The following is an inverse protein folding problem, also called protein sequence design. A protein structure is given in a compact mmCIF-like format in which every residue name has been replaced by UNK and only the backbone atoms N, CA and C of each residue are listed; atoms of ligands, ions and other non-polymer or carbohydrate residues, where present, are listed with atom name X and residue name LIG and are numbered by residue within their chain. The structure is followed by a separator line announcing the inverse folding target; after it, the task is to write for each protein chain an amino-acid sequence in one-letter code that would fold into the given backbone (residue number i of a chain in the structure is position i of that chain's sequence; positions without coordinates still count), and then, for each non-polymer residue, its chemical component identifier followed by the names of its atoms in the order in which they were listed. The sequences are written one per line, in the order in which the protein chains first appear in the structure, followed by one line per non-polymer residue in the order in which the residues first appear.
data_IF_626731933773
#
_entry.id   IF_626731933773
#
_cell.length_a   1.000
_cell.length_b   1.000
_cell.length_c   1.000
_cell.angle_alpha   90.00
_cell.angle_beta   90.00
_cell.angle_gamma   90.00
#
_symmetry.space_group_name_H-M   'P 1'
#
loop_
_entity.id
_entity.type
_entity.pdbx_description
1 polymer ?
#
# COMPACT_ATOMS: atom_id res chain seq x y z
N UNK A 1 -3.79 -17.70 -8.86
CA UNK A 1 -3.60 -16.58 -9.86
C UNK A 1 -4.85 -16.22 -9.95
N UNK A 2 -5.86 -15.04 -9.71
CA UNK A 2 -6.76 -14.05 -9.42
C UNK A 2 -7.78 -14.63 -10.77
N UNK A 3 -9.36 -15.11 -10.58
CA UNK A 3 -9.79 -15.19 -11.80
C UNK A 3 -10.25 -14.27 -12.71
N UNK A 4 -10.68 -13.21 -11.62
CA UNK A 4 -10.79 -12.03 -12.52
C UNK A 4 -10.01 -10.89 -13.10
N UNK A 5 -8.98 -11.60 -13.10
CA UNK A 5 -7.50 -11.18 -13.99
C UNK A 5 -7.59 -11.59 -15.55
N UNK A 6 -7.94 -12.75 -15.61
CA UNK A 6 -7.89 -14.35 -16.75
C UNK A 6 -7.58 -12.95 -18.06
N UNK A 7 -8.44 -12.18 -18.54
CA UNK A 7 -8.18 -11.29 -19.61
C UNK A 7 -8.17 -9.88 -19.29
N UNK A 8 -7.41 -9.43 -18.53
CA UNK A 8 -7.19 -8.37 -17.75
C UNK A 8 -5.70 -8.00 -18.36
N UNK A 9 -5.34 -6.84 -18.65
CA UNK A 9 -3.96 -6.23 -19.61
C UNK A 9 -2.91 -5.76 -18.44
N UNK A 10 -3.35 -5.70 -16.88
CA UNK A 10 -2.38 -5.75 -15.83
C UNK A 10 -2.21 -7.38 -15.67
N UNK A 11 -2.94 -8.27 -15.59
CA UNK A 11 -2.82 -9.90 -15.68
C UNK A 11 -1.13 -9.95 -15.47
N UNK A 12 0.33 -9.87 -16.28
CA UNK A 12 1.40 -9.99 -16.14
C UNK A 12 1.91 -9.83 -14.55
N UNK A 13 1.48 -7.99 -14.91
CA UNK A 13 2.07 -6.99 -13.30
C UNK A 13 1.31 -7.37 -12.21
N UNK A 14 -0.03 -7.78 -11.98
CA UNK A 14 -0.42 -8.24 -10.77
C UNK A 14 0.12 -9.74 -10.66
N UNK A 15 0.18 -10.93 -11.44
CA UNK A 15 0.80 -12.12 -11.38
C UNK A 15 2.41 -11.87 -10.78
N UNK A 16 3.15 -11.27 -10.94
CA UNK A 16 4.60 -10.74 -10.20
C UNK A 16 4.73 -10.33 -9.31
N UNK A 17 3.41 -9.06 -8.93
CA UNK A 17 3.45 -8.61 -7.67
C UNK A 17 2.60 -9.43 -6.67
N UNK A 18 2.47 -10.62 -6.63
CA UNK A 18 1.69 -11.16 -6.02
C UNK A 18 2.58 -12.13 -5.80
N UNK A 19 3.30 -12.84 -6.81
CA UNK A 19 4.59 -14.33 -6.40
C UNK A 19 5.65 -13.22 -5.33
N UNK A 20 6.01 -12.33 -5.93
CA UNK A 20 6.61 -11.37 -5.17
C UNK A 20 6.71 -10.75 -3.18
N UNK A 21 5.14 -11.01 -3.03
CA UNK A 21 4.32 -10.90 -2.17
C UNK A 21 3.99 -9.74 -1.95
N UNK A 22 4.16 -8.47 -2.49
CA UNK A 22 4.21 -7.07 -2.66
C UNK A 22 2.39 -6.86 -2.92
N UNK A 23 1.52 -7.51 -2.90
CA UNK A 23 -0.31 -7.97 -3.37
C UNK A 23 -0.66 -9.18 -2.72
N UNK A 24 -1.95 -9.19 -2.25
CA UNK A 24 -2.58 -10.06 -1.57
C UNK A 24 -3.97 -10.05 -2.46
N UNK A 25 -5.09 -11.10 -2.64
CA UNK A 25 -6.10 -11.07 -2.83
C UNK A 25 -6.84 -10.82 -2.02
N UNK A 26 -8.92 -10.81 -1.88
CA UNK A 26 -9.67 -10.52 -0.97
C UNK A 26 -9.87 -11.67 -0.55
N UNK A 27 -10.56 -12.25 -1.06
CA UNK A 27 -10.67 -13.82 -0.63
C UNK A 27 -9.79 -15.16 -1.41
N UNK A 28 -8.78 -14.63 -1.72
CA UNK A 28 -7.97 -15.95 -2.57
C UNK A 28 -8.13 -16.28 -3.50
N UNK A 29 -8.91 -15.76 -4.38
CA UNK A 29 -9.47 -15.83 -6.09
C UNK A 29 -9.57 -14.62 -6.39
N UNK A 30 -10.03 -13.65 -5.81
CA UNK A 30 -10.15 -12.55 -6.72
C UNK A 30 -9.24 -11.70 -6.33
N UNK A 31 -8.86 -10.52 -7.07
CA UNK A 31 -7.82 -9.28 -7.07
C UNK A 31 -8.88 -8.10 -7.24
N UNK A 32 -9.87 -8.06 -7.83
CA UNK A 32 -10.60 -6.32 -8.53
C UNK A 32 -9.73 -5.65 -8.97
N UNK A 33 -9.14 -5.86 -10.06
CA UNK A 33 -8.40 -4.79 -10.95
C UNK A 33 -8.25 -3.68 -11.44
N UNK A 34 -9.95 -3.67 -11.58
CA UNK A 34 -10.69 -2.33 -11.73
C UNK A 34 -11.44 -1.46 -10.66
N UNK A 35 -11.28 -2.11 -9.29
CA UNK A 35 -11.48 -1.03 -8.47
C UNK A 35 -10.11 0.05 -8.14
N UNK A 36 -11.08 0.95 -7.49
CA UNK A 36 -9.40 2.12 -6.97
C UNK A 36 -8.81 1.76 -5.45
N UNK A 37 -7.91 1.87 -5.36
CA UNK A 37 -7.25 1.09 -3.97
C UNK A 37 -7.25 2.62 -3.15
N UNK A 38 -7.46 2.11 -1.93
CA UNK A 38 -7.50 2.93 -0.53
C UNK A 38 -6.37 3.00 -0.44
N UNK A 39 -5.75 4.21 0.60
CA UNK A 39 -4.52 4.58 0.89
C UNK A 39 -4.11 2.95 2.00
N UNK A 40 -5.13 2.95 3.12
CA UNK A 40 -4.20 1.55 3.30
C UNK A 40 -4.04 0.92 2.81
N UNK A 41 -4.40 0.68 1.46
CA UNK A 41 -4.32 -0.64 0.62
C UNK A 41 -3.03 -0.11 -0.29
N UNK A 42 -2.52 0.79 -0.53
CA UNK A 42 -1.39 1.58 -1.07
C UNK A 42 -0.49 1.50 -0.10
N UNK A 43 -0.44 1.66 1.06
CA UNK A 43 0.39 1.21 2.25
C UNK A 43 0.87 0.38 2.57
N UNK A 44 0.29 -0.90 2.05
CA UNK A 44 0.24 -2.16 2.27
C UNK A 44 1.29 -2.46 1.74
N UNK A 45 1.05 -2.49 0.14
CA UNK A 45 1.87 -2.51 -1.30
C UNK A 45 2.84 -2.35 -0.73
N UNK A 46 2.96 -0.63 -0.70
CA UNK A 46 4.23 -0.22 -0.68
C UNK A 46 4.98 -1.10 0.41
N UNK A 47 4.84 -1.40 1.97
CA UNK A 47 5.70 -1.91 3.25
C UNK A 47 6.57 -3.18 2.54
N UNK A 48 4.67 -4.16 2.09
CA UNK A 48 5.76 -5.42 1.36
C UNK A 48 6.51 -5.15 0.45
N UNK A 49 6.71 -4.19 -0.97
CA UNK A 49 7.45 -4.36 -1.83
C UNK A 49 8.86 -4.00 -0.94
N UNK A 50 9.06 -3.23 0.18
CA UNK A 50 10.27 -3.01 0.70
C UNK A 50 10.68 -3.89 1.76
N UNK A 51 9.90 -4.84 1.84
CA UNK A 51 9.76 -5.85 2.85
C UNK A 51 10.28 -4.95 4.70
N UNK A 52 9.37 -4.02 4.61
CA UNK A 52 9.81 -3.13 6.12
C UNK A 52 8.82 -3.23 6.73
N UNK A 53 9.19 -3.87 7.98
CA UNK A 53 8.42 -4.09 9.17
C UNK A 53 8.17 -2.96 10.22
N UNK A 54 7.39 -2.71 11.00
CA UNK A 54 7.75 -1.52 12.19
C UNK A 54 8.19 -2.25 13.49
N UNK A 55 8.98 -1.27 13.49
CA UNK A 55 10.26 -1.36 14.51
C UNK A 55 10.39 -0.60 15.63
N UNK A 56 9.55 0.67 15.32
CA UNK A 56 9.30 1.79 16.35
C UNK A 56 8.03 2.21 16.80
N UNK A 57 8.32 2.85 17.75
CA UNK A 57 6.90 4.00 18.05
C UNK A 57 6.06 4.58 17.24
N UNK A 58 5.00 4.10 16.62
CA UNK A 58 3.66 4.26 16.42
C UNK A 58 3.75 6.20 15.81
N UNK A 59 3.49 6.24 14.91
CA UNK A 59 3.13 7.80 14.50
C UNK A 59 1.53 7.72 14.85
N UNK A 60 1.37 8.61 15.63
CA UNK A 60 -0.01 8.95 16.43
C UNK A 60 -0.50 10.06 15.32
N UNK A 61 -1.77 9.06 14.22
CA UNK A 61 -2.97 9.99 13.31
C UNK A 61 -3.43 10.01 14.14
N UNK A 62 -4.28 11.17 14.01
CA UNK A 62 -5.72 11.57 13.90
C UNK A 62 -6.84 10.76 14.11
N UNK A 63 -6.53 9.74 12.98
CA UNK A 63 -7.77 9.30 12.34
C UNK A 63 -7.10 7.77 12.15
N UNK A 64 -6.18 7.16 13.52
CA UNK A 64 -5.29 5.88 13.71
C UNK A 64 -6.58 5.11 13.96
N UNK A 65 -7.61 5.35 14.63
CA UNK A 65 -8.63 4.06 15.14
C UNK A 65 -9.45 3.95 13.59
N UNK A 66 -9.28 4.52 12.86
CA UNK A 66 -9.98 4.33 11.13
C UNK A 66 -8.97 3.32 9.91
N UNK A 67 -7.63 3.42 10.89
CA UNK A 67 -7.14 2.42 9.75
C UNK A 67 -7.48 0.86 9.98
N UNK A 68 -7.42 0.09 9.30
CA UNK A 68 -8.01 -1.28 9.25
C UNK A 68 -7.13 -2.46 10.23
N UNK A 69 -7.46 -3.29 10.92
CA UNK A 69 -6.23 -3.96 11.73
C UNK A 69 -5.37 -4.74 10.69
N UNK A 70 -5.74 -5.25 9.82
CA UNK A 70 -4.54 -5.81 8.75
C UNK A 70 -3.94 -4.84 7.92
N UNK A 71 -4.22 -3.71 7.68
CA UNK A 71 -3.41 -2.68 7.56
C UNK A 71 -2.65 -1.48 8.63
N UNK A 72 -2.80 -1.82 9.75
CA UNK A 72 -1.96 -1.35 10.90
C UNK A 72 -0.81 -0.97 10.50
N UNK A 73 -0.12 -2.02 11.02
CA UNK A 73 1.31 -2.44 11.06
C UNK A 73 2.06 -1.72 9.68
N UNK A 74 1.35 -1.98 8.79
CA UNK A 74 2.30 -1.44 7.22
C UNK A 74 1.92 0.14 7.09
N UNK A 75 0.96 0.72 7.32
CA UNK A 75 0.75 2.47 7.09
C UNK A 75 1.34 2.57 7.90
N UNK A 76 1.47 2.33 9.55
CA UNK A 76 2.61 2.77 10.77
C UNK A 76 4.16 2.74 10.16
N UNK A 77 4.44 1.46 9.44
CA UNK A 77 5.85 1.06 9.09
C UNK A 77 6.26 2.38 7.56
N UNK A 78 5.26 2.71 6.91
CA UNK A 78 5.45 3.00 5.67
C UNK A 78 5.44 4.76 6.10
N UNK A 79 4.92 4.88 6.99
CA UNK A 79 4.87 6.54 7.69
C UNK A 79 6.43 6.72 8.01
N UNK A 80 6.35 6.22 8.83
CA UNK A 80 7.89 5.57 9.94
C UNK A 80 9.24 6.43 8.94
N UNK A 81 9.03 5.71 7.60
CA UNK A 81 9.87 5.64 6.75
C UNK A 81 9.87 6.54 5.88
N UNK A 82 8.90 7.62 5.67
CA UNK A 82 8.64 8.57 5.13
C UNK A 82 7.73 7.95 3.52
N UNK A 83 7.60 6.98 3.38
CA UNK A 83 7.18 6.12 2.09
C UNK A 83 5.83 7.07 1.91
N UNK A 84 4.67 6.56 3.14
CA UNK A 84 3.23 7.53 3.17
C UNK A 84 3.86 8.71 4.08
N UNK A 85 3.02 10.00 3.63
CA UNK A 85 2.63 11.10 4.33
C UNK A 85 1.57 11.07 4.96
N UNK A 86 1.03 11.45 5.95
CA UNK A 86 -0.22 12.33 6.45
C UNK A 86 -0.55 13.52 5.86
N UNK A 87 -1.84 13.78 6.18
CA UNK A 87 -2.27 15.21 5.88
C UNK A 87 -1.69 16.57 6.98
N UNK A 88 -2.04 17.96 6.92
CA UNK A 88 -1.62 18.60 8.10
C UNK A 88 -2.41 18.17 8.84
N UNK A 89 -3.57 18.03 9.17
CA UNK A 89 -4.69 17.62 9.99
C UNK A 89 -4.24 16.75 10.70
N UNK A 90 -3.08 16.19 10.99
CA UNK A 90 -2.81 14.73 11.18
C UNK A 90 -3.28 14.00 11.34
N UNK A 91 -4.11 13.55 9.81
CA UNK A 91 -4.72 12.21 9.44
C UNK A 91 -3.89 11.22 8.48
N UNK A 92 -4.20 10.30 8.13
CA UNK A 92 -3.77 9.81 6.90
C UNK A 92 -4.61 8.95 5.75
N UNK A 93 -6.15 9.53 6.49
CA UNK A 93 -7.46 8.96 5.41
C UNK A 93 -7.31 7.75 4.64
N UNK A 94 -7.24 6.55 5.87
CA UNK A 94 -6.92 5.30 5.71
C UNK A 94 -7.86 4.66 4.21
N UNK A 95 -8.97 4.59 4.84
CA UNK A 95 -10.39 4.88 3.41
C UNK A 95 -10.82 5.44 2.64
N UNK A 96 -9.62 6.83 2.15
CA UNK A 96 -9.90 7.45 1.05
C UNK A 96 -9.41 6.80 -0.15
N UNK A 97 -9.78 7.18 -1.62
CA UNK A 97 -9.60 6.67 -2.28
C UNK A 97 -8.01 7.05 -3.06
N UNK A 98 -7.27 6.57 -3.22
CA UNK A 98 -5.56 6.87 -3.73
C UNK A 98 -5.95 7.68 -5.28
N UNK A 99 -5.58 9.13 -5.44
CA UNK A 99 -5.56 9.38 -6.40
C UNK A 99 -3.74 9.52 -7.28
N UNK A 100 -4.10 9.25 -8.67
CA UNK A 100 -2.60 9.17 -9.39
C UNK A 100 -1.20 9.33 -9.02
N UNK A 101 -1.72 11.36 -8.74
CA UNK A 101 -0.75 11.91 -7.76
C UNK A 101 -0.26 11.02 -6.18
N UNK A 102 -0.65 10.54 -5.79
CA UNK A 102 -0.07 10.14 -4.38
C UNK A 102 0.18 8.81 -4.62
N UNK A 103 -0.62 8.26 -5.67
CA UNK A 103 0.39 6.67 -6.33
C UNK A 103 2.05 6.65 -6.61
N UNK A 104 2.02 7.74 -7.34
CA UNK A 104 3.13 8.47 -8.28
C UNK A 104 3.99 8.78 -7.34
N UNK A 105 4.08 9.50 -6.15
CA UNK A 105 4.79 9.93 -5.38
C UNK A 105 5.51 8.67 -4.35
N UNK A 106 4.04 7.68 -4.08
CA UNK A 106 4.98 6.80 -3.33
C UNK A 106 5.51 6.03 -3.86
N UNK A 107 5.51 5.17 -5.07
CA UNK A 107 6.29 4.84 -5.93
C UNK A 107 7.78 5.59 -6.07
N UNK A 108 8.05 6.84 -6.38
CA UNK A 108 8.95 7.50 -6.61
C UNK A 108 9.93 7.59 -5.15
N UNK A 109 9.21 7.35 -4.05
CA UNK A 109 9.92 7.65 -2.70
C UNK A 109 10.32 5.70 -1.92
N UNK A 110 9.44 4.78 -2.90
CA UNK A 110 9.54 3.20 -2.62
C UNK A 110 11.01 3.30 -3.83
N UNK A 111 11.47 3.34 -5.18
CA UNK A 111 12.59 3.82 -6.11
C UNK A 111 13.61 4.96 -5.40
N UNK A 112 13.50 6.15 -4.92
CA UNK A 112 14.99 6.12 -4.22
C UNK A 112 14.81 5.55 -2.68
N UNK A 113 14.50 4.49 -2.00
CA UNK A 113 14.46 4.11 -0.99
C UNK A 113 15.83 2.82 -1.31
N UNK A 114 15.17 2.34 -2.97
CA UNK A 114 15.90 0.70 -3.21
C UNK A 114 17.41 1.35 -3.97
N UNK A 115 17.45 3.01 -4.50
CA UNK A 115 18.39 3.43 -4.71
C UNK A 115 19.67 3.93 -4.48
N UNK A 116 18.81 4.45 -2.66
CA UNK A 116 19.65 4.81 -2.22
C UNK A 116 20.48 3.36 -1.08
N UNK A 117 20.42 2.61 -1.80
CA UNK A 117 21.02 1.10 -0.96
C UNK A 117 21.91 0.22 -1.59
#
# INVERSE_FOLDING_TARGET
MFIDTENHWAREAISTAYTDGMIRGYDGNTFMPDQPIMREQMAVMAANALHVENTKAIPSFADGDRISHWAKNAVEAAAERGILSGYPDRTVKPQAQTTRAEAVTVIKRIMNMIDDK
#
